data_IF_863819341066
#
_entry.id   IF_863819341066
#
_cell.length_a   1.000
_cell.length_b   1.000
_cell.length_c   1.000
_cell.angle_alpha   90.00
_cell.angle_beta   90.00
_cell.angle_gamma   90.00
#
_symmetry.space_group_name_H-M   'P 1'
#
loop_
_entity.id
_entity.type
_entity.pdbx_description
1 polymer ?
#
# COMPACT_ATOMS: atom_id res chain seq x y z
N UNK A 1 -14.86 -19.83 27.71
CA UNK A 1 -15.32 -18.43 27.05
C UNK A 1 -16.30 -17.18 27.38
N UNK A 2 -17.18 -17.75 28.01
CA UNK A 2 -18.47 -16.88 28.82
C UNK A 2 -17.74 -15.74 30.10
N UNK A 3 -16.82 -16.28 30.81
CA UNK A 3 -16.35 -15.49 31.93
C UNK A 3 -15.91 -14.39 31.66
N UNK A 4 -14.90 -14.23 30.94
CA UNK A 4 -14.10 -13.16 30.23
C UNK A 4 -14.76 -11.75 29.49
N UNK A 5 -15.51 -12.97 28.47
CA UNK A 5 -15.99 -12.18 27.65
C UNK A 5 -17.27 -11.37 28.08
N UNK A 6 -18.10 -12.06 29.07
CA UNK A 6 -19.39 -11.62 29.95
C UNK A 6 -19.09 -10.35 31.23
N UNK A 7 -17.39 -10.50 31.48
CA UNK A 7 -17.00 -9.17 32.20
C UNK A 7 -15.87 -8.23 31.49
N UNK A 8 -16.05 -8.05 29.84
CA UNK A 8 -15.07 -7.34 28.91
C UNK A 8 -16.00 -6.59 28.32
N UNK A 9 -16.60 -7.29 27.09
CA UNK A 9 -17.92 -7.09 26.44
C UNK A 9 -19.79 -7.36 26.66
N UNK A 10 -19.52 -8.32 27.20
CA UNK A 10 -20.97 -8.81 27.74
C UNK A 10 -21.42 -9.40 26.41
N UNK A 11 -22.02 -8.76 25.16
CA UNK A 11 -22.72 -9.30 24.14
C UNK A 11 -22.25 -8.82 22.73
N UNK A 12 -21.95 -9.41 21.89
CA UNK A 12 -22.11 -8.44 20.51
C UNK A 12 -23.83 -7.52 20.31
N UNK A 13 -23.75 -7.19 19.85
CA UNK A 13 -25.14 -5.93 19.10
C UNK A 13 -25.69 -6.84 18.90
N UNK A 14 -27.51 -7.23 19.33
CA UNK A 14 -28.15 -8.02 18.97
C UNK A 14 -28.43 -7.90 17.07
N UNK A 15 -28.71 -6.37 16.98
CA UNK A 15 -29.12 -6.29 15.67
C UNK A 15 -27.87 -6.82 14.57
N UNK A 16 -26.55 -6.61 14.99
CA UNK A 16 -25.69 -7.20 14.21
C UNK A 16 -25.74 -8.94 14.04
N UNK A 17 -26.17 -9.17 14.97
CA UNK A 17 -26.53 -11.15 15.08
C UNK A 17 -27.44 -11.31 14.35
N UNK A 18 -28.99 -10.44 14.28
CA UNK A 18 -29.80 -10.85 13.26
C UNK A 18 -29.20 -10.68 11.49
N UNK A 19 -28.71 -9.44 11.43
CA UNK A 19 -28.09 -9.08 10.53
C UNK A 19 -26.95 -10.22 9.53
N UNK A 20 -26.15 -10.57 10.43
CA UNK A 20 -25.30 -11.61 10.39
C UNK A 20 -25.71 -13.41 10.34
N UNK A 21 -26.70 -13.49 10.56
CA UNK A 21 -27.93 -14.84 10.13
C UNK A 21 -28.33 -14.79 8.82
N UNK A 22 -28.57 -14.04 8.08
CA UNK A 22 -29.07 -13.32 7.11
C UNK A 22 -27.94 -13.41 6.03
N UNK A 23 -26.79 -13.05 6.22
CA UNK A 23 -25.37 -13.04 5.86
C UNK A 23 -24.74 -14.13 4.96
N UNK A 24 -24.91 -15.19 6.03
CA UNK A 24 -24.46 -16.30 6.57
C UNK A 24 -25.63 -17.39 5.66
N UNK A 25 -26.55 -17.34 5.91
CA UNK A 25 -27.92 -18.70 5.16
C UNK A 25 -28.63 -18.01 4.16
N UNK A 26 -28.55 -16.89 3.62
CA UNK A 26 -29.24 -16.13 2.68
C UNK A 26 -28.70 -15.94 1.70
N UNK A 27 -28.90 -15.48 0.53
CA UNK A 27 -28.15 -15.33 -1.16
C UNK A 27 -26.87 -15.16 -0.87
N UNK A 28 -26.19 -15.87 -1.42
CA UNK A 28 -24.17 -16.12 -1.48
C UNK A 28 -24.01 -15.50 -2.60
N UNK A 29 -24.82 -14.74 -3.57
CA UNK A 29 -24.48 -14.52 -5.51
C UNK A 29 -23.66 -13.03 -5.38
N UNK A 30 -23.56 -12.27 -4.11
CA UNK A 30 -23.02 -11.19 -3.83
C UNK A 30 -21.66 -11.53 -3.56
N UNK A 31 -21.30 -12.48 -3.38
CA UNK A 31 -19.90 -12.95 -2.85
C UNK A 31 -19.19 -12.74 -4.27
N UNK A 32 -19.86 -13.73 -4.81
CA UNK A 32 -19.33 -13.96 -6.54
C UNK A 32 -18.86 -12.79 -7.16
N UNK A 33 -20.24 -12.28 -7.54
CA UNK A 33 -19.49 -10.81 -7.62
C UNK A 33 -18.50 -9.90 -7.06
N UNK A 34 -18.74 -9.42 -6.18
CA UNK A 34 -17.75 -8.92 -5.15
C UNK A 34 -16.21 -9.06 -5.47
N UNK A 35 -16.14 -10.49 -5.32
CA UNK A 35 -14.94 -10.86 -5.56
C UNK A 35 -14.04 -10.97 -6.89
N UNK A 36 -15.04 -11.07 -8.05
CA UNK A 36 -14.48 -10.36 -9.14
C UNK A 36 -14.29 -8.79 -9.80
N UNK A 37 -14.78 -8.46 -8.98
CA UNK A 37 -14.88 -6.64 -8.94
C UNK A 37 -13.19 -6.36 -7.92
N UNK A 38 -13.29 -7.20 -7.28
CA UNK A 38 -11.48 -7.17 -6.16
C UNK A 38 -10.37 -7.43 -7.12
N UNK A 39 -10.96 -8.65 -7.70
CA UNK A 39 -9.73 -9.49 -8.47
C UNK A 39 -9.66 -8.29 -9.79
N UNK A 40 -10.45 -7.67 -10.18
CA UNK A 40 -10.36 -6.93 -11.49
C UNK A 40 -9.43 -5.65 -10.98
N UNK A 41 -9.51 -5.01 -9.87
CA UNK A 41 -9.24 -3.71 -8.87
C UNK A 41 -7.31 -4.06 -8.71
N UNK A 42 -7.44 -5.74 -8.13
CA UNK A 42 -5.89 -6.30 -7.70
C UNK A 42 -5.00 -6.55 -8.99
N UNK A 43 -5.92 -6.78 -9.94
CA UNK A 43 -4.63 -7.39 -11.33
C UNK A 43 -4.40 -5.92 -11.92
N UNK A 44 -5.41 -4.74 -12.01
CA UNK A 44 -5.08 -3.49 -12.34
C UNK A 44 -4.11 -2.84 -11.45
N UNK A 45 -4.10 -2.52 -10.12
CA UNK A 45 -3.15 -1.75 -9.59
C UNK A 45 -1.86 -2.84 -9.30
N UNK A 46 -1.44 -4.20 -9.23
CA UNK A 46 -0.35 -4.93 -8.97
C UNK A 46 0.47 -4.59 -10.82
N UNK A 47 -0.40 -4.29 -11.91
CA UNK A 47 0.27 -4.08 -13.13
C UNK A 47 0.63 -2.62 -12.92
N UNK A 48 0.04 -1.51 -12.85
CA UNK A 48 0.22 -0.09 -12.44
C UNK A 48 1.63 -0.23 -11.83
N UNK A 49 1.65 -0.91 -10.47
CA UNK A 49 3.02 -1.07 -9.09
C UNK A 49 3.91 -1.30 -9.71
N UNK A 50 3.76 -2.63 -10.63
CA UNK A 50 4.85 -3.44 -11.47
C UNK A 50 5.54 -2.61 -12.47
N UNK A 51 4.98 -1.23 -13.29
CA UNK A 51 5.39 -0.03 -14.22
C UNK A 51 6.27 1.15 -13.36
N UNK A 52 5.76 1.47 -12.13
CA UNK A 52 6.53 2.17 -11.47
C UNK A 52 7.63 1.92 -11.00
N UNK A 53 9.28 2.86 -11.75
CA UNK A 53 10.58 2.44 -11.21
C UNK A 53 11.22 2.46 -10.15
N UNK A 54 11.70 1.01 -9.26
CA UNK A 54 11.90 1.04 -8.09
C UNK A 54 10.91 0.00 -6.92
N UNK A 55 9.90 0.08 -7.56
CA UNK A 55 9.07 -0.84 -6.82
C UNK A 55 8.76 -2.42 -7.63
N UNK A 56 8.26 -3.14 -6.73
CA UNK A 56 8.01 -4.86 -7.79
C UNK A 56 6.99 -5.20 -6.38
N UNK A 57 5.59 -5.83 -7.22
CA UNK A 57 5.24 -6.47 -6.43
C UNK A 57 4.23 -8.05 -6.79
N UNK A 58 4.46 -8.60 -6.36
CA UNK A 58 3.82 -9.75 -6.55
C UNK A 58 2.26 -9.91 -6.12
N UNK A 59 1.35 -10.59 -7.16
CA UNK A 59 0.50 -10.85 -7.30
C UNK A 59 -0.47 -11.41 -5.96
N UNK A 60 -1.28 -10.82 -5.25
CA UNK A 60 -1.85 -11.86 -4.35
C UNK A 60 -2.90 -12.28 -4.44
N UNK A 61 -2.79 -13.66 -3.84
CA UNK A 61 -3.40 -14.80 -3.79
C UNK A 61 -5.26 -14.19 -3.39
N UNK A 62 -5.46 -13.40 -2.10
CA UNK A 62 -6.39 -13.37 -1.24
C UNK A 62 -6.69 -11.82 -1.08
N UNK A 63 -7.14 -11.52 0.29
CA UNK A 63 -7.80 -10.13 1.00
C UNK A 63 -7.76 -9.02 -0.15
N UNK A 64 -7.51 -8.09 0.45
CA UNK A 64 -7.69 -6.91 -0.60
C UNK A 64 -6.41 -5.62 -0.43
N UNK A 65 -5.03 -6.35 -0.40
CA UNK A 65 -4.25 -5.44 0.25
C UNK A 65 -3.17 -5.98 -1.35
N UNK A 66 -2.74 -5.50 -2.22
CA UNK A 66 -0.67 -5.34 -2.54
C UNK A 66 0.28 -5.12 -1.56
N UNK A 67 1.07 -5.79 -1.19
CA UNK A 67 2.14 -5.15 -0.31
C UNK A 67 3.34 -5.69 -1.39
N UNK A 68 3.87 -3.80 -2.23
CA UNK A 68 4.75 -3.69 -2.62
C UNK A 68 6.13 -3.72 -2.32
N UNK A 69 7.25 -4.17 -2.69
CA UNK A 69 8.72 -3.87 -1.77
C UNK A 69 9.01 -2.23 -2.86
N UNK A 70 9.44 -1.70 -1.67
CA UNK A 70 9.84 -0.63 -2.16
C UNK A 70 11.57 0.00 -2.51
N UNK A 71 12.13 -1.42 -2.21
CA UNK A 71 13.79 -1.73 -1.89
C UNK A 71 14.33 -0.50 -3.27
N UNK A 72 13.88 -0.88 -4.71
CA UNK A 72 14.69 0.15 -5.59
C UNK A 72 14.52 1.78 -5.52
N UNK A 73 13.73 2.55 -4.10
CA UNK A 73 13.33 3.51 -4.13
C UNK A 73 14.47 4.01 -2.79
N UNK A 74 15.04 2.96 -2.16
CA UNK A 74 15.53 3.30 -0.45
C UNK A 74 17.30 3.66 -1.25
N UNK A 75 17.57 5.17 -0.83
CA UNK A 75 18.86 5.14 -1.32
C UNK A 75 18.33 7.16 -2.26
N UNK A 76 17.52 6.85 -2.89
CA UNK A 76 17.21 7.98 -3.91
C UNK A 76 16.94 8.89 -2.56
N UNK A 77 16.96 10.49 -3.79
CA UNK A 77 16.29 11.68 -2.86
C UNK A 77 15.38 12.17 -3.64
N UNK A 78 14.39 13.05 -3.02
CA UNK A 78 13.33 13.17 -3.53
C UNK A 78 13.40 14.87 -4.00
N UNK A 79 13.24 15.31 -5.09
CA UNK A 79 13.09 16.73 -5.78
C UNK A 79 13.63 17.83 -4.86
N UNK A 80 13.12 18.29 -3.36
CA UNK A 80 13.05 18.70 -2.13
C UNK A 80 14.73 18.16 -1.73
N UNK A 81 15.51 17.31 -1.62
CA UNK A 81 16.99 16.91 -1.49
C UNK A 81 16.29 16.20 -0.18
N UNK A 82 15.67 15.62 -0.27
CA UNK A 82 14.95 14.59 1.27
C UNK A 82 15.49 13.41 0.65
N UNK A 83 16.72 12.62 1.78
CA UNK A 83 17.30 11.10 0.95
C UNK A 83 16.06 10.30 1.69
N UNK A 84 15.78 9.12 0.84
CA UNK A 84 14.67 8.30 1.22
C UNK A 84 15.50 6.89 2.17
N UNK A 85 15.65 6.60 3.35
CA UNK A 85 16.19 5.59 4.07
C UNK A 85 15.74 4.27 4.32
N UNK A 86 13.80 5.27 4.74
CA UNK A 86 13.05 3.66 5.01
C UNK A 86 11.98 3.60 3.99
N UNK A 87 11.30 2.75 4.50
CA UNK A 87 10.30 2.73 3.97
C UNK A 87 8.64 3.81 4.11
N UNK A 88 9.21 3.82 5.83
CA UNK A 88 8.23 4.84 6.44
C UNK A 88 8.77 6.36 5.79
N UNK A 89 10.28 6.76 5.17
CA UNK A 89 10.19 7.98 4.36
C UNK A 89 9.80 7.86 3.00
N UNK A 90 9.78 6.87 2.18
CA UNK A 90 9.01 6.93 0.87
C UNK A 90 7.32 6.68 0.97
N UNK A 91 6.92 6.36 2.24
CA UNK A 91 5.17 6.30 2.71
C UNK A 91 5.08 7.74 2.77
N UNK A 92 5.84 8.37 3.57
CA UNK A 92 5.71 9.89 4.03
C UNK A 92 5.56 10.92 2.95
N UNK A 93 7.10 10.66 1.80
CA UNK A 93 6.88 11.43 0.11
C UNK A 93 6.14 11.03 -0.35
N UNK A 94 5.32 9.82 -0.14
CA UNK A 94 4.35 9.66 -1.31
C UNK A 94 2.70 10.45 -0.54
N UNK A 95 2.83 10.74 0.93
CA UNK A 95 1.82 11.36 1.28
C UNK A 95 1.84 12.77 1.27
N UNK A 96 2.94 13.43 1.50
CA UNK A 96 3.37 14.74 1.54
C UNK A 96 3.89 15.55 0.38
N UNK A 97 4.02 14.63 -0.56
CA UNK A 97 4.02 15.38 -2.12
C UNK A 97 3.19 14.85 -3.13
N UNK A 98 2.69 14.17 -3.20
CA UNK A 98 1.56 13.13 -4.05
C UNK A 98 0.40 13.08 -3.42
N UNK A 99 0.20 13.11 -2.50
CA UNK A 99 -1.27 13.31 -1.33
C UNK A 99 -1.59 11.56 -1.43
N UNK A 100 -0.72 10.77 -1.54
CA UNK A 100 -1.36 8.88 -1.32
C UNK A 100 -0.91 8.40 -0.02
N UNK A 101 -1.70 8.17 0.49
CA UNK A 101 -1.33 7.73 1.45
C UNK A 101 -1.27 6.39 2.08
N UNK A 102 -0.43 5.55 2.28
CA UNK A 102 0.03 4.02 2.14
C UNK A 102 0.31 3.78 3.37
N UNK A 103 0.47 2.37 3.85
CA UNK A 103 1.34 2.05 5.06
C UNK A 103 2.81 1.59 5.17
N UNK A 104 3.59 2.18 5.67
CA UNK A 104 5.22 1.19 5.62
C UNK A 104 4.72 -0.09 5.86
N UNK A 105 5.81 -1.44 5.52
CA UNK A 105 5.96 -2.68 5.95
C UNK A 105 6.83 -2.83 7.34
N UNK A 106 7.29 -1.71 7.57
CA UNK A 106 7.87 -1.83 9.14
C UNK A 106 6.69 -1.29 9.97
N UNK A 107 5.78 -1.36 9.81
CA UNK A 107 4.51 -2.06 10.69
C UNK A 107 4.03 -3.07 10.87
N UNK A 108 4.62 -3.96 9.80
CA UNK A 108 4.13 -5.74 9.77
C UNK A 108 5.62 -6.16 9.82
N UNK A 109 6.43 -5.54 10.16
CA UNK A 109 8.01 -6.16 10.70
C UNK A 109 8.53 -6.76 9.10
N UNK A 110 7.97 -6.11 8.17
CA UNK A 110 8.42 -6.17 6.88
C UNK A 110 9.30 -5.40 6.01
N UNK A 111 10.58 -4.48 6.06
CA UNK A 111 10.70 -3.88 5.44
C UNK A 111 12.15 -4.10 4.46
N UNK A 112 12.02 -3.19 3.19
CA UNK A 112 11.13 -2.35 2.90
C UNK A 112 10.14 -2.68 1.89
N UNK A 113 8.72 -2.55 2.61
CA UNK A 113 7.56 -2.88 1.75
C UNK A 113 6.54 -1.51 2.19
N UNK A 114 5.23 -1.30 1.05
CA UNK A 114 4.33 -0.25 1.17
C UNK A 114 3.25 -1.11 1.54
N UNK A 115 2.05 -1.75 1.86
CA UNK A 115 0.58 -1.84 1.71
C UNK A 115 0.00 -0.63 1.70
N UNK A 116 -1.17 -1.46 0.30
CA UNK A 116 -1.91 -0.17 -0.93
C UNK A 116 -3.47 -0.77 -0.56
N UNK A 117 -4.21 -0.77 0.14
CA UNK A 117 -5.31 -1.24 -0.33
C UNK A 117 -5.94 -0.64 -1.27
N UNK A 118 -6.87 -2.05 -1.97
CA UNK A 118 -7.42 -1.51 -3.11
C UNK A 118 -9.14 -1.79 -2.87
N UNK A 119 -9.79 -1.65 -1.64
CA UNK A 119 -11.13 -1.68 -1.35
C UNK A 119 -11.05 -0.21 -1.81
N UNK A 120 -11.28 0.14 -2.97
CA UNK A 120 -11.78 1.54 -3.30
C UNK A 120 -12.54 1.59 -4.47
N UNK A 121 -12.97 2.30 -5.22
CA UNK A 121 -13.36 3.12 -6.78
C UNK A 121 -12.13 2.43 -7.75
N UNK A 122 -12.53 2.00 -8.78
CA UNK A 122 -11.21 2.04 -9.80
C UNK A 122 -10.58 3.54 -10.50
N UNK A 123 -11.45 4.57 -10.21
CA UNK A 123 -11.26 5.99 -10.48
C UNK A 123 -10.36 6.10 -9.51
N UNK A 124 -10.77 5.90 -8.18
CA UNK A 124 -9.47 6.13 -7.25
C UNK A 124 -8.29 5.21 -7.03
N UNK A 125 -7.95 4.30 -7.75
CA UNK A 125 -7.32 3.62 -7.51
C UNK A 125 -6.48 3.98 -9.10
N UNK A 126 -7.19 4.41 -9.65
CA UNK A 126 -6.11 5.11 -11.42
C UNK A 126 -5.45 6.01 -10.80
N UNK A 127 -5.98 7.43 -10.15
CA UNK A 127 -5.59 8.06 -9.30
C UNK A 127 -4.21 8.28 -8.62
N UNK A 128 -4.42 7.52 -8.05
CA UNK A 128 -3.36 6.80 -6.95
C UNK A 128 -2.39 6.39 -7.66
N UNK A 129 -2.58 5.66 -8.27
CA UNK A 129 -1.06 4.34 -8.81
C UNK A 129 -0.83 5.58 -9.46
N UNK A 130 -1.98 6.75 -10.78
CA UNK A 130 -0.84 7.58 -11.89
C UNK A 130 0.27 8.93 -11.05
N UNK A 131 -0.29 8.68 -9.27
CA UNK A 131 0.34 9.82 -8.43
C UNK A 131 1.83 8.77 -8.02
N UNK A 132 2.01 7.45 -7.69
CA UNK A 132 2.80 6.96 -7.54
C UNK A 132 3.82 7.04 -8.64
N UNK A 133 2.90 6.07 -9.65
CA UNK A 133 4.30 6.39 -11.20
C UNK A 133 5.21 8.14 -11.20
N UNK A 134 4.22 8.84 -11.11
CA UNK A 134 5.04 10.24 -11.09
C UNK A 134 5.77 10.31 -9.76
N UNK A 135 5.58 10.21 -8.17
CA UNK A 135 6.00 10.18 -7.43
C UNK A 135 7.55 8.97 -7.76
N UNK A 136 7.83 8.34 -7.87
CA UNK A 136 8.92 7.07 -8.36
C UNK A 136 9.54 7.79 -9.52
N UNK A 137 9.35 8.51 -10.62
CA UNK A 137 10.01 8.92 -11.80
C UNK A 137 10.29 10.53 -11.35
N UNK A 138 10.12 11.26 -10.13
CA UNK A 138 10.65 12.57 -9.62
C UNK A 138 11.78 12.17 -8.86
N UNK A 139 12.16 10.97 -8.29
CA UNK A 139 13.35 10.42 -7.39
C UNK A 139 14.38 10.75 -8.58
N UNK A 140 15.79 10.84 -8.02
CA UNK A 140 17.06 11.27 -8.30
C UNK A 140 18.01 10.08 -7.58
N UNK A 141 18.80 9.35 -8.75
CA UNK A 141 20.36 9.14 -7.87
C UNK A 141 20.71 10.04 -7.14
N UNK A 142 21.18 9.55 -5.97
CA UNK A 142 21.79 10.29 -5.17
C UNK A 142 23.85 10.82 -5.64
N UNK A 143 23.55 11.96 -6.67
CA UNK A 143 24.85 11.88 -7.18
C UNK A 143 26.07 11.66 -6.18
N UNK A 144 26.84 11.19 -6.32
CA UNK A 144 28.56 10.83 -5.86
C UNK A 144 29.42 12.43 -6.69
N UNK A 145 29.28 13.15 -5.30
CA UNK A 145 29.26 14.74 -5.08
C UNK A 145 30.51 14.65 -4.19
N UNK A 146 31.53 14.32 -3.86
CA UNK A 146 33.11 14.49 -3.83
C UNK A 146 34.20 13.82 -3.83
N UNK A 147 34.61 13.97 -5.39
CA UNK A 147 36.00 13.12 -5.79
C UNK A 147 36.55 14.03 -6.71
N UNK A 148 36.39 15.40 -6.42
CA UNK A 148 37.53 16.44 -7.51
C UNK A 148 37.79 17.64 -6.80
N UNK A 149 38.54 17.62 -5.64
CA UNK A 149 39.64 18.10 -5.09
C UNK A 149 40.67 17.22 -3.93
N UNK A 150 41.57 16.89 -5.34
CA UNK A 150 42.99 16.26 -5.39
C UNK A 150 43.78 16.81 -6.72
N UNK A 151 44.52 17.79 -6.80
CA UNK A 151 45.35 18.07 -7.99
C UNK A 151 44.88 19.13 -8.79
N UNK A 152 45.57 20.18 -8.20
CA UNK A 152 46.20 21.31 -9.11
C UNK A 152 46.81 21.98 -8.37
N UNK A 153 48.52 21.94 -8.33
CA UNK A 153 49.95 22.79 -7.93
C UNK A 153 49.61 23.79 -6.73
#
# INVERSE_FOLDING_TARGET
>A
MNTIEGQTSSHTSSISQYAAIEAIVGDQKYVANFVSKFRKRRDFVVEKINEAEGLTCRVPEGAFYVFASCAGVIGKTTAQGKLIETDTDFAMYLLEQFGVAVVPGSGFMASPYIRISYASSLDELERACARILAACAALSETGSRYEQSTTVA
#
